data_IF_918117535427
#
_entry.id   IF_918117535427
#
_cell.length_a   1.000
_cell.length_b   1.000
_cell.length_c   1.000
_cell.angle_alpha   90.00
_cell.angle_beta   90.00
_cell.angle_gamma   90.00
#
_symmetry.space_group_name_H-M   'P 1'
#
loop_
_entity.id
_entity.type
_entity.pdbx_description
1 polymer ?
#
# COMPACT_ATOMS: atom_id res chain seq x y z
N UNK A 1 10.30 34.75 42.81
CA UNK A 1 11.07 35.39 41.71
C UNK A 1 11.72 34.19 41.18
N UNK A 2 11.93 33.52 40.41
CA UNK A 2 12.35 32.14 39.80
C UNK A 2 13.60 32.65 38.68
N UNK A 3 14.85 32.30 39.46
CA UNK A 3 16.22 32.92 38.56
C UNK A 3 16.75 31.75 37.97
N UNK A 4 16.22 31.60 37.11
CA UNK A 4 16.65 31.02 35.79
C UNK A 4 17.95 31.15 35.34
N UNK A 5 18.89 30.50 35.58
CA UNK A 5 20.43 30.56 34.90
C UNK A 5 20.41 30.52 33.23
N UNK A 6 20.63 31.43 33.06
CA UNK A 6 21.00 31.45 31.27
C UNK A 6 20.99 30.28 30.53
N UNK A 7 22.25 29.44 31.11
CA UNK A 7 22.91 28.31 31.08
C UNK A 7 21.62 27.05 31.25
N UNK A 8 21.16 26.75 32.17
CA UNK A 8 19.64 25.96 32.22
C UNK A 8 18.59 26.43 31.13
N UNK A 9 18.14 27.80 30.79
CA UNK A 9 17.20 27.92 29.70
C UNK A 9 17.76 27.47 28.10
N UNK A 10 18.70 27.74 28.17
CA UNK A 10 19.66 27.32 27.04
C UNK A 10 19.43 26.11 26.94
N UNK A 11 20.16 24.93 28.00
CA UNK A 11 19.58 23.48 28.15
C UNK A 11 18.32 23.13 28.14
N UNK A 12 17.39 23.72 28.35
CA UNK A 12 15.92 23.35 27.67
C UNK A 12 15.50 23.58 26.34
N UNK A 13 16.04 24.24 26.28
CA UNK A 13 15.70 24.95 24.78
C UNK A 13 16.07 23.98 24.05
N UNK A 14 17.33 23.39 23.90
CA UNK A 14 18.43 22.49 23.32
C UNK A 14 17.54 21.16 23.04
N UNK A 15 17.25 20.71 24.61
CA UNK A 15 16.67 19.38 24.79
C UNK A 15 15.18 19.18 23.79
N UNK A 16 14.45 20.76 23.86
CA UNK A 16 13.34 20.67 23.22
C UNK A 16 13.44 20.37 21.81
N UNK A 17 14.22 21.16 21.38
CA UNK A 17 14.81 21.71 20.33
C UNK A 17 15.24 20.27 19.37
N UNK A 18 16.04 19.28 19.85
CA UNK A 18 16.08 18.01 19.43
C UNK A 18 14.83 16.81 19.80
N UNK A 19 14.46 17.21 20.60
CA UNK A 19 12.80 16.32 20.50
C UNK A 19 12.38 16.40 19.64
N UNK A 20 12.35 17.53 18.86
CA UNK A 20 10.93 17.39 17.58
C UNK A 20 11.81 17.48 16.34
N UNK A 21 12.83 17.45 16.38
CA UNK A 21 13.89 16.68 15.40
C UNK A 21 13.59 15.05 14.61
N UNK A 22 12.84 14.50 15.37
CA UNK A 22 12.94 12.45 15.24
C UNK A 22 11.30 12.53 15.06
N UNK A 23 10.66 13.98 14.51
CA UNK A 23 9.50 13.39 13.88
C UNK A 23 9.03 13.70 12.73
N UNK A 24 10.08 13.43 11.71
CA UNK A 24 9.34 13.31 10.72
C UNK A 24 9.78 11.81 9.62
N UNK A 25 9.99 11.10 10.30
CA UNK A 25 9.50 9.80 9.95
C UNK A 25 8.55 9.42 9.94
N UNK A 26 7.61 9.72 8.88
CA UNK A 26 6.45 8.54 8.27
C UNK A 26 6.67 7.28 8.54
N UNK A 27 6.69 6.98 9.74
CA UNK A 27 6.73 5.48 10.11
C UNK A 27 5.54 4.43 9.28
N UNK A 28 5.50 4.94 8.08
CA UNK A 28 5.09 4.01 6.93
C UNK A 28 5.57 2.63 7.46
N UNK A 29 4.89 1.89 8.28
CA UNK A 29 5.09 0.18 8.67
C UNK A 29 5.76 -0.34 6.75
N UNK A 30 6.84 -0.53 6.48
CA UNK A 30 7.45 -0.28 5.46
C UNK A 30 6.80 -2.02 5.07
N UNK A 31 6.33 -2.06 4.29
CA UNK A 31 5.44 -3.71 3.95
C UNK A 31 7.15 -4.40 3.21
N UNK A 32 7.83 -5.20 4.18
CA UNK A 32 9.13 -5.92 3.86
C UNK A 32 8.45 -6.44 2.43
N UNK A 33 9.81 -6.42 1.53
CA UNK A 33 9.96 -7.09 0.47
C UNK A 33 9.56 -8.80 0.53
N UNK A 34 10.22 -9.28 1.75
CA UNK A 34 9.49 -10.55 1.83
C UNK A 34 8.05 -11.13 2.10
N UNK A 35 7.44 -10.30 2.48
CA UNK A 35 6.04 -9.86 3.13
C UNK A 35 5.44 -9.57 1.92
N UNK A 36 5.58 -8.84 0.96
CA UNK A 36 4.99 -8.62 -0.60
C UNK A 36 5.41 -9.57 -1.70
N UNK A 37 6.19 -10.36 -1.22
CA UNK A 37 6.70 -11.50 -1.97
C UNK A 37 5.51 -12.78 -1.62
N UNK A 38 5.53 -12.70 -0.51
CA UNK A 38 4.19 -13.63 -0.32
C UNK A 38 3.01 -13.65 -0.24
N UNK A 39 2.63 -12.16 -0.25
CA UNK A 39 1.28 -11.37 -0.63
C UNK A 39 0.89 -11.83 -2.03
N UNK A 40 1.99 -11.81 -2.75
CA UNK A 40 1.98 -12.44 -4.22
C UNK A 40 1.54 -13.87 -4.54
N UNK A 41 2.44 -14.38 -3.65
CA UNK A 41 2.38 -15.60 -4.07
C UNK A 41 0.74 -16.33 -3.83
N UNK A 42 0.44 -15.73 -2.45
CA UNK A 42 -1.00 -16.01 -2.13
C UNK A 42 -2.43 -15.45 -3.12
N UNK A 43 -1.75 -14.50 -3.39
CA UNK A 43 -2.80 -13.52 -4.48
C UNK A 43 -3.00 -13.92 -5.99
N UNK A 44 -2.15 -14.43 -6.40
CA UNK A 44 -1.53 -15.21 -7.77
C UNK A 44 -2.28 -16.46 -7.61
N UNK A 45 -2.08 -17.38 -6.19
CA UNK A 45 -2.54 -19.00 -6.25
C UNK A 45 -4.22 -18.41 -6.07
N UNK A 46 -4.80 -17.63 -4.93
CA UNK A 46 -5.80 -17.63 -5.07
C UNK A 46 -6.87 -17.07 -6.59
N UNK A 47 -6.08 -16.25 -7.33
CA UNK A 47 -7.01 -15.13 -8.32
C UNK A 47 -6.75 -15.57 -9.51
N UNK A 48 -5.58 -16.65 -9.36
CA UNK A 48 -5.45 -17.03 -11.15
C UNK A 48 -6.49 -17.05 -11.78
N UNK A 49 -7.62 -17.80 -11.73
CA UNK A 49 -8.90 -18.26 -11.97
C UNK A 49 -9.24 -16.87 -13.42
N UNK A 50 -9.42 -16.13 -12.48
CA UNK A 50 -9.92 -14.63 -12.78
C UNK A 50 -9.47 -14.17 -13.69
N UNK A 51 -8.03 -14.18 -14.09
CA UNK A 51 -7.34 -13.81 -15.51
C UNK A 51 -7.96 -14.55 -16.65
N UNK A 52 -8.32 -15.57 -16.64
CA UNK A 52 -8.83 -16.56 -17.46
C UNK A 52 -10.43 -16.46 -17.47
N UNK A 53 -11.31 -15.31 -16.82
CA UNK A 53 -12.87 -14.94 -17.13
C UNK A 53 -13.71 -15.33 -16.67
N UNK A 54 -12.83 -15.97 -15.63
CA UNK A 54 -13.65 -16.52 -14.22
C UNK A 54 -14.31 -15.23 -13.01
N UNK A 55 -15.14 -15.98 -11.80
CA UNK A 55 -15.40 -15.56 -11.35
C UNK A 55 -14.29 -15.18 -10.17
N UNK A 56 -14.06 -14.39 -9.01
CA UNK A 56 -13.27 -14.41 -7.31
C UNK A 56 -13.76 -15.66 -7.00
N UNK A 57 -13.23 -16.54 -6.35
CA UNK A 57 -13.82 -17.46 -5.06
C UNK A 57 -13.19 -16.47 -3.67
N UNK A 58 -13.66 -16.77 -2.75
CA UNK A 58 -14.01 -16.22 -1.36
C UNK A 58 -12.59 -15.74 -0.73
N UNK A 59 -12.02 -16.97 -1.33
CA UNK A 59 -10.22 -16.75 -0.97
C UNK A 59 -9.95 -15.53 -1.92
N UNK A 60 -9.76 -15.95 -3.43
CA UNK A 60 -9.00 -14.47 -3.78
C UNK A 60 -9.95 -13.03 -3.09
N UNK A 61 -11.29 -13.20 -2.62
CA UNK A 61 -11.85 -12.13 -2.85
C UNK A 61 -10.76 -11.54 -1.03
N UNK A 62 -11.13 -12.21 -0.30
CA UNK A 62 -10.02 -11.96 1.08
C UNK A 62 -8.96 -11.36 0.44
N UNK A 63 -7.93 -11.81 -0.42
CA UNK A 63 -6.57 -11.10 -1.02
C UNK A 63 -6.81 -10.10 -0.96
N UNK A 64 -8.09 -9.93 -2.20
CA UNK A 64 -7.75 -8.47 -3.05
C UNK A 64 -8.33 -7.06 -1.87
N UNK A 65 -9.47 -7.55 -0.64
CA UNK A 65 -9.42 -6.87 0.73
C UNK A 65 -8.21 -6.83 0.90
N UNK A 66 -7.27 -7.62 1.43
CA UNK A 66 -6.49 -7.32 2.91
C UNK A 66 -4.88 -6.79 1.84
N UNK A 67 -4.53 -7.19 0.34
CA UNK A 67 -3.28 -7.45 0.28
C UNK A 67 -2.61 -5.75 0.18
N UNK A 68 -1.57 -5.08 -0.08
CA UNK A 68 -1.01 -4.25 0.04
C UNK A 68 -0.90 -3.61 -1.44
N UNK A 69 -1.34 -2.03 -1.59
CA UNK A 69 -1.23 -1.61 -2.98
C UNK A 69 0.48 -1.81 -3.47
N UNK A 70 1.47 -1.22 -2.85
CA UNK A 70 2.76 -1.50 -2.79
C UNK A 70 2.60 -2.60 -3.22
N UNK A 71 2.83 -3.60 -2.69
CA UNK A 71 2.67 -5.16 -3.17
C UNK A 71 1.98 -5.50 -4.29
N UNK A 72 1.16 -5.15 -4.68
CA UNK A 72 0.26 -5.37 -6.13
C UNK A 72 0.97 -4.80 -7.14
N UNK A 73 1.17 -3.51 -7.36
CA UNK A 73 0.98 -2.20 -8.31
C UNK A 73 2.59 -3.00 -9.30
N UNK A 74 3.91 -3.18 -8.71
CA UNK A 74 4.84 -3.52 -9.00
C UNK A 74 5.22 -4.38 -10.05
N UNK A 75 4.08 -5.86 -9.78
CA UNK A 75 3.84 -6.75 -11.14
C UNK A 75 2.82 -6.39 -11.80
N UNK A 76 2.12 -5.34 -11.84
CA UNK A 76 1.72 -4.83 -13.19
C UNK A 76 2.19 -4.80 -14.21
N UNK A 77 2.57 -5.50 -14.97
CA UNK A 77 3.46 -5.13 -15.99
C UNK A 77 2.27 -5.21 -17.55
N UNK A 78 3.13 -4.19 -18.64
CA UNK A 78 2.57 -4.09 -19.46
C UNK A 78 1.97 -5.44 -20.52
N UNK A 79 2.72 -6.63 -20.23
CA UNK A 79 1.96 -7.97 -20.98
C UNK A 79 0.93 -8.50 -19.83
N UNK A 80 1.07 -8.06 -18.72
CA UNK A 80 0.13 -8.85 -17.94
C UNK A 80 -1.33 -7.56 -18.33
N UNK A 81 -1.06 -6.67 -18.32
CA UNK A 81 -2.17 -5.36 -18.52
C UNK A 81 -2.72 -5.70 -20.21
N UNK A 82 -2.13 -6.71 -20.87
CA UNK A 82 -2.59 -7.13 -22.17
C UNK A 82 -3.34 -8.12 -22.29
N UNK A 83 -3.62 -8.94 -20.87
CA UNK A 83 -4.55 -9.66 -20.85
C UNK A 83 -5.79 -10.00 -20.08
N UNK A 84 -5.68 -8.82 -19.13
CA UNK A 84 -7.01 -8.50 -18.69
C UNK A 84 -7.68 -7.32 -19.01
N UNK A 85 -9.01 -7.36 -19.11
CA UNK A 85 -10.12 -6.19 -18.98
C UNK A 85 -10.01 -4.84 -17.92
N UNK A 86 -9.40 -4.06 -18.08
CA UNK A 86 -9.03 -3.21 -16.63
C UNK A 86 -11.20 -2.63 -15.83
N UNK A 87 -11.74 -2.56 -17.07
CA UNK A 87 -13.09 -1.96 -16.36
C UNK A 87 -13.74 -3.45 -15.65
N UNK A 88 -13.78 -4.37 -16.37
CA UNK A 88 -14.04 -5.76 -15.86
C UNK A 88 -13.23 -6.30 -14.15
N UNK A 89 -11.89 -6.04 -14.56
CA UNK A 89 -11.17 -6.10 -13.10
C UNK A 89 -11.40 -5.34 -12.20
N UNK A 90 -11.89 -3.93 -12.32
CA UNK A 90 -12.49 -3.00 -11.57
C UNK A 90 -13.08 -3.48 -10.96
N UNK A 91 -14.37 -3.42 -11.61
CA UNK A 91 -16.02 -4.36 -11.03
C UNK A 91 -15.68 -5.72 -10.22
N UNK A 92 -14.65 -6.46 -10.28
CA UNK A 92 -14.54 -7.67 -9.89
C UNK A 92 -13.96 -7.07 -8.30
N UNK A 93 -13.23 -6.39 -8.06
CA UNK A 93 -12.28 -5.51 -6.90
C UNK A 93 -13.50 -5.11 -6.22
N UNK A 94 -14.52 -4.53 -6.60
CA UNK A 94 -15.55 -3.38 -5.82
C UNK A 94 -16.36 -4.19 -5.61
N UNK A 95 -16.87 -5.53 -6.40
CA UNK A 95 -17.38 -6.82 -5.68
C UNK A 95 -17.13 -7.51 -4.87
N UNK A 96 -15.65 -7.88 -4.65
CA UNK A 96 -15.27 -8.44 -3.48
C UNK A 96 -14.93 -7.03 -1.92
N UNK A 97 -15.60 -6.14 -2.10
CA UNK A 97 -15.66 -4.83 -1.40
C UNK A 97 -14.00 -4.18 -1.44
N UNK A 98 -13.32 -4.19 -2.28
CA UNK A 98 -12.31 -3.48 -2.17
C UNK A 98 -12.69 -1.78 -3.18
N UNK A 99 -12.42 -0.57 -2.75
CA UNK A 99 -12.82 0.52 -3.46
C UNK A 99 -11.57 0.79 -4.33
N UNK A 100 -11.79 0.82 -5.46
CA UNK A 100 -10.73 1.22 -6.47
C UNK A 100 -10.78 2.58 -6.26
N UNK A 101 -9.45 3.56 -6.42
CA UNK A 101 -9.76 4.96 -6.54
C UNK A 101 -9.18 5.25 -8.22
N UNK A 102 -10.13 6.28 -8.42
CA UNK A 102 -10.21 6.80 -9.76
C UNK A 102 -8.81 7.40 -10.48
N UNK A 103 -8.66 7.98 -11.55
CA UNK A 103 -7.36 8.60 -11.93
C UNK A 103 -6.12 7.59 -11.08
N UNK A 104 -6.07 6.76 -10.73
CA UNK A 104 -4.64 6.04 -10.11
C UNK A 104 -3.48 4.83 -10.69
N UNK A 105 -2.36 5.69 -11.07
CA UNK A 105 -1.53 4.33 -10.95
C UNK A 105 -1.48 3.29 -10.42
N UNK A 106 -1.23 2.19 -11.52
CA UNK A 106 -0.85 0.93 -10.95
C UNK A 106 -0.16 0.22 -11.46
N UNK A 107 1.56 0.18 -11.62
CA UNK A 107 2.01 0.12 -12.77
C UNK A 107 1.93 0.41 -14.03
N UNK A 108 1.48 -0.68 -14.68
CA UNK A 108 1.19 -0.01 -15.90
C UNK A 108 -0.08 0.20 -16.48
N UNK A 109 -1.28 -0.25 -15.61
CA UNK A 109 -2.59 0.34 -15.94
C UNK A 109 -2.58 1.73 -14.98
N UNK A 110 -3.19 2.60 -15.29
CA UNK A 110 -4.28 3.54 -14.95
C UNK A 110 -5.58 3.50 -14.85
N UNK A 111 -6.34 3.75 -13.98
CA UNK A 111 -7.66 3.33 -13.36
C UNK A 111 -8.52 4.36 -14.27
N UNK A 112 -9.39 4.31 -14.77
CA UNK A 112 -10.41 5.39 -15.75
C UNK A 112 -10.89 6.93 -14.59
#
# INVERSE_FOLDING_TARGET
MMKTKPLASIVMVLLLVLGILEVNNKASAEVSAAACKEERRLGINACKPVVYGRLPSPACCERVRVSHIECVCPVVTPKLAALVDVNRAIRLIEGCGRRVPRHYKCGSITTP
#
